data_IF_845862832124
#
_entry.id   IF_845862832124
#
_cell.length_a   1.000
_cell.length_b   1.000
_cell.length_c   1.000
_cell.angle_alpha   90.00
_cell.angle_beta   90.00
_cell.angle_gamma   90.00
#
_symmetry.space_group_name_H-M   'P 1'
#
loop_
_entity.id
_entity.type
_entity.pdbx_description
1 polymer ?
#
# COMPACT_ATOMS: atom_id res chain seq x y z
N UNK A 1 -19.69 44.12 17.88
CA UNK A 1 -19.94 43.00 16.89
C UNK A 1 -18.50 42.75 16.63
N UNK A 2 -17.89 41.58 17.16
CA UNK A 2 -16.43 41.29 17.01
C UNK A 2 -16.24 40.19 16.24
N UNK A 3 -15.34 40.67 14.94
CA UNK A 3 -15.40 39.76 14.01
C UNK A 3 -14.47 38.67 14.15
N UNK A 4 -14.99 37.58 14.26
CA UNK A 4 -14.18 35.82 14.23
C UNK A 4 -13.17 36.31 13.32
N UNK A 5 -11.69 35.91 13.61
CA UNK A 5 -10.41 35.73 12.41
C UNK A 5 -10.72 34.83 11.89
N UNK A 6 -10.79 35.42 10.27
CA UNK A 6 -10.66 34.17 8.99
C UNK A 6 -10.45 33.07 9.24
N UNK A 7 -9.29 32.54 9.65
CA UNK A 7 -8.30 31.58 10.32
C UNK A 7 -9.39 30.82 10.98
N UNK A 8 -10.07 31.07 11.84
CA UNK A 8 -11.48 30.17 12.65
C UNK A 8 -12.58 29.93 11.51
N UNK A 9 -12.97 30.67 10.53
CA UNK A 9 -14.14 30.85 9.98
C UNK A 9 -13.59 29.24 8.84
N UNK A 10 -12.60 29.62 8.07
CA UNK A 10 -11.71 28.20 7.40
C UNK A 10 -12.02 27.23 7.84
N UNK A 11 -10.98 27.05 9.72
CA UNK A 11 -11.27 25.81 10.10
C UNK A 11 -12.66 25.53 10.51
N UNK A 12 -13.31 26.38 11.14
CA UNK A 12 -14.61 25.59 11.09
C UNK A 12 -15.58 25.07 9.83
N UNK A 13 -15.05 26.08 8.88
CA UNK A 13 -15.65 25.33 7.24
C UNK A 13 -15.18 24.28 7.16
N UNK A 14 -13.90 23.77 6.96
CA UNK A 14 -13.01 22.78 7.02
C UNK A 14 -13.71 22.17 8.20
N UNK A 15 -13.77 21.75 9.02
CA UNK A 15 -14.63 21.10 10.07
C UNK A 15 -16.10 20.36 9.90
N UNK A 16 -16.80 21.31 9.62
CA UNK A 16 -18.19 20.88 8.74
C UNK A 16 -17.87 20.21 7.80
N UNK A 17 -17.43 20.38 6.69
CA UNK A 17 -16.82 19.89 5.57
C UNK A 17 -15.92 18.72 5.14
N UNK A 18 -15.36 18.63 5.83
CA UNK A 18 -14.25 17.29 6.50
C UNK A 18 -13.86 16.05 5.79
N UNK A 19 -15.40 15.79 5.80
CA UNK A 19 -16.03 14.72 4.73
C UNK A 19 -15.76 14.37 3.62
N UNK A 20 -16.70 15.80 3.30
CA UNK A 20 -17.25 16.04 1.89
C UNK A 20 -15.47 16.28 0.95
N UNK A 21 -14.12 16.99 1.84
CA UNK A 21 -13.15 17.91 1.28
C UNK A 21 -12.05 16.59 0.98
N UNK A 22 -12.27 15.36 2.20
CA UNK A 22 -11.89 14.34 1.99
C UNK A 22 -12.06 13.28 1.05
N UNK A 23 -13.28 13.23 0.72
CA UNK A 23 -13.83 12.66 -0.80
C UNK A 23 -14.05 13.00 -2.09
N UNK A 24 -13.51 14.67 -1.74
CA UNK A 24 -13.02 15.21 -3.15
C UNK A 24 -11.50 14.43 -2.95
N UNK A 25 -10.39 14.74 -1.81
CA UNK A 25 -9.05 14.73 -2.28
C UNK A 25 -9.08 13.08 -2.55
N UNK A 26 -9.77 11.95 -2.31
CA UNK A 26 -9.84 10.64 -2.22
C UNK A 26 -10.42 10.70 -4.14
N UNK A 27 -11.16 11.16 -4.46
CA UNK A 27 -11.41 11.47 -5.71
C UNK A 27 -10.28 11.66 -6.94
N UNK A 28 -10.00 12.65 -6.42
CA UNK A 28 -9.03 13.75 -7.43
C UNK A 28 -7.77 12.28 -6.99
N UNK A 29 -7.30 11.89 -6.47
CA UNK A 29 -6.00 11.16 -6.08
C UNK A 29 -6.42 9.82 -7.09
N UNK A 30 -8.11 9.14 -6.93
CA UNK A 30 -8.38 8.52 -7.45
C UNK A 30 -8.38 8.61 -9.45
N UNK A 31 -8.88 9.48 -9.50
CA UNK A 31 -9.07 10.10 -10.93
C UNK A 31 -7.78 10.33 -11.96
N UNK A 32 -6.77 10.33 -10.75
CA UNK A 32 -5.49 10.72 -11.40
C UNK A 32 -4.70 9.43 -11.77
N UNK A 33 -4.33 8.68 -10.61
CA UNK A 33 -4.05 7.71 -10.85
C UNK A 33 -5.04 6.49 -11.63
N UNK A 34 -6.00 6.78 -11.97
CA UNK A 34 -6.76 5.98 -13.07
C UNK A 34 -6.02 6.74 -14.40
N UNK A 35 -6.11 8.02 -14.58
CA UNK A 35 -5.72 8.57 -15.81
C UNK A 35 -4.17 8.93 -15.58
N UNK A 36 -3.38 8.23 -15.40
CA UNK A 36 -1.96 7.72 -15.42
C UNK A 36 -2.04 5.73 -15.82
N UNK A 37 -2.47 5.51 -14.88
CA UNK A 37 -2.21 3.91 -15.44
C UNK A 37 -3.43 4.15 -16.55
N UNK A 38 -5.06 4.30 -17.21
CA UNK A 38 -5.20 4.65 -18.64
C UNK A 38 -4.22 5.18 -19.62
N UNK A 39 -3.44 6.32 -19.37
CA UNK A 39 -2.58 6.70 -20.17
C UNK A 39 -1.72 5.76 -20.69
N UNK A 40 -1.48 4.86 -19.25
CA UNK A 40 0.35 3.60 -19.31
C UNK A 40 -0.26 2.31 -20.08
N UNK A 41 -1.79 2.19 -20.17
CA UNK A 41 -2.12 0.97 -20.28
C UNK A 41 -2.75 0.95 -21.78
N UNK A 42 -3.03 2.17 -22.32
CA UNK A 42 -3.20 2.43 -23.60
C UNK A 42 -2.89 2.21 -24.69
N UNK A 43 -1.43 1.57 -24.44
CA UNK A 43 -0.62 1.49 -25.34
C UNK A 43 -0.14 -0.29 -25.19
N UNK A 44 -0.82 -0.85 -23.80
CA UNK A 44 -0.54 -2.41 -23.44
C UNK A 44 -1.91 -3.13 -23.90
N UNK A 45 -1.21 -4.04 -24.78
CA UNK A 45 -2.58 -5.48 -25.06
C UNK A 45 -2.50 -6.30 -24.15
N UNK A 46 -3.38 -6.72 -23.85
CA UNK A 46 -3.71 -7.44 -22.54
C UNK A 46 -3.01 -8.72 -22.49
N UNK A 47 -3.00 -9.43 -23.83
CA UNK A 47 -2.44 -10.91 -24.90
C UNK A 47 -1.15 -10.75 -24.60
N UNK A 48 -0.22 -9.55 -24.09
CA UNK A 48 0.83 -9.28 -24.11
C UNK A 48 1.31 -9.42 -22.49
N UNK A 49 0.36 -8.63 -21.47
CA UNK A 49 0.25 -9.02 -20.08
C UNK A 49 0.09 -10.29 -19.78
N UNK A 50 -0.44 -11.16 -20.62
CA UNK A 50 -1.09 -12.47 -19.88
C UNK A 50 0.37 -13.32 -20.32
N UNK A 51 0.93 -12.99 -21.69
CA UNK A 51 2.05 -13.94 -22.01
C UNK A 51 2.96 -13.41 -20.99
N UNK A 52 3.29 -12.41 -20.36
CA UNK A 52 4.40 -12.21 -20.23
C UNK A 52 4.12 -12.63 -18.32
N UNK A 53 2.90 -13.09 -17.96
CA UNK A 53 2.41 -13.10 -16.89
C UNK A 53 2.79 -14.47 -16.94
N UNK A 54 2.68 -15.43 -18.29
CA UNK A 54 2.79 -16.73 -18.44
C UNK A 54 4.57 -17.19 -18.66
N UNK A 55 5.29 -16.08 -18.68
CA UNK A 55 6.51 -16.74 -18.47
C UNK A 55 7.52 -16.57 -17.19
N UNK A 56 6.23 -15.89 -16.51
CA UNK A 56 6.88 -16.15 -14.85
C UNK A 56 7.52 -17.72 -14.46
N UNK A 57 8.39 -17.92 -14.25
CA UNK A 57 8.73 -19.32 -13.93
C UNK A 57 8.47 -19.86 -12.23
N UNK A 58 8.17 -20.85 -12.07
CA UNK A 58 7.97 -20.99 -10.39
C UNK A 58 9.09 -20.84 -9.74
N UNK A 59 10.16 -20.70 -9.95
CA UNK A 59 11.56 -20.52 -9.30
C UNK A 59 11.44 -19.19 -9.59
N UNK A 60 11.25 -18.31 -10.05
CA UNK A 60 11.11 -16.68 -9.87
C UNK A 60 9.86 -16.63 -8.42
N UNK A 61 8.64 -17.22 -9.03
CA UNK A 61 7.97 -17.07 -7.84
C UNK A 61 8.32 -17.52 -6.23
N UNK A 62 8.75 -18.41 -6.20
CA UNK A 62 9.06 -19.08 -5.07
C UNK A 62 10.40 -18.03 -4.13
N UNK A 63 11.33 -17.45 -5.33
CA UNK A 63 12.69 -16.80 -4.44
C UNK A 63 11.35 -15.41 -4.32
N UNK A 64 10.41 -14.85 -5.09
CA UNK A 64 10.02 -13.47 -4.68
C UNK A 64 9.08 -13.64 -3.47
N UNK A 65 8.34 -14.72 -2.96
CA UNK A 65 7.55 -14.87 -2.23
C UNK A 65 8.79 -15.13 -0.77
N UNK A 66 9.99 -16.46 -1.01
CA UNK A 66 10.96 -16.31 0.07
C UNK A 66 11.46 -14.86 0.57
N UNK A 67 11.68 -13.81 -0.45
CA UNK A 67 12.35 -12.23 0.18
C UNK A 67 10.89 -11.32 0.40
N UNK A 68 9.99 -11.89 -0.23
CA UNK A 68 9.29 -10.98 0.65
C UNK A 68 8.85 -11.61 2.38
N UNK A 69 8.79 -12.99 2.48
CA UNK A 69 8.91 -13.52 3.70
C UNK A 69 10.00 -12.68 4.69
N UNK A 70 11.40 -12.54 4.00
CA UNK A 70 12.53 -12.01 4.81
C UNK A 70 12.43 -10.52 4.99
N UNK A 71 11.49 -9.55 4.07
CA UNK A 71 10.99 -8.64 4.52
C UNK A 71 10.11 -8.21 5.40
N UNK A 72 9.11 -8.73 5.72
CA UNK A 72 8.25 -9.05 6.62
C UNK A 72 8.41 -9.46 7.86
N UNK A 73 9.37 -10.36 8.53
CA UNK A 73 10.23 -11.22 8.86
C UNK A 73 10.85 -9.44 9.55
N UNK A 74 11.93 -8.91 8.87
CA UNK A 74 12.62 -7.61 9.03
C UNK A 74 11.50 -6.87 9.83
N UNK A 75 10.85 -6.28 9.28
CA UNK A 75 9.64 -5.43 9.82
C UNK A 75 9.47 -5.97 10.97
N UNK A 76 9.04 -7.37 11.70
CA UNK A 76 9.01 -7.50 13.25
C UNK A 76 9.95 -6.88 13.83
N UNK A 77 11.13 -7.27 13.67
CA UNK A 77 12.59 -6.63 14.48
C UNK A 77 12.22 -4.81 14.27
N UNK A 78 11.65 -4.39 13.17
CA UNK A 78 11.38 -2.79 13.72
C UNK A 78 10.67 -2.52 15.18
N UNK A 79 9.95 -2.93 14.93
CA UNK A 79 9.05 -3.08 16.51
C UNK A 79 9.09 -3.35 17.15
N UNK A 80 10.02 -4.38 17.54
CA UNK A 80 11.42 -4.95 18.45
C UNK A 80 11.90 -4.40 19.03
N UNK A 81 12.49 -3.67 18.29
CA UNK A 81 14.17 -2.82 18.52
C UNK A 81 13.04 -1.62 18.76
N UNK A 82 12.14 -0.99 18.36
CA UNK A 82 11.88 0.49 18.90
C UNK A 82 11.37 0.01 19.99
N UNK A 83 10.94 -0.77 20.55
CA UNK A 83 9.91 -0.81 21.96
C UNK A 83 11.14 -1.08 22.78
N UNK A 84 12.23 -1.73 22.84
CA UNK A 84 13.53 -1.62 23.42
C UNK A 84 13.92 -0.46 23.68
N UNK A 85 13.70 0.53 22.87
CA UNK A 85 14.43 1.85 22.50
C UNK A 85 13.33 2.61 23.71
N UNK A 86 12.70 2.70 23.70
CA UNK A 86 11.20 3.20 24.58
C UNK A 86 11.15 3.04 25.68
N UNK A 87 12.06 1.96 26.43
CA UNK A 87 11.86 1.10 27.74
C UNK A 87 10.60 0.26 27.71
N UNK A 88 9.74 -0.02 26.86
CA UNK A 88 8.89 -0.84 27.19
C UNK A 88 8.97 -2.53 26.13
N UNK A 89 10.15 -2.93 26.40
CA UNK A 89 9.95 -4.08 25.85
C UNK A 89 8.86 -5.13 25.97
N UNK A 90 8.47 -5.91 24.64
CA UNK A 90 6.90 -6.65 24.94
C UNK A 90 7.76 -7.93 24.35
N UNK A 91 7.21 -8.81 24.62
CA UNK A 91 7.43 -10.31 23.99
C UNK A 91 7.51 -10.15 22.39
N UNK A 92 8.11 -11.20 21.63
CA UNK A 92 8.56 -10.61 20.15
C UNK A 92 7.08 -11.29 19.31
N UNK A 93 6.31 -12.35 20.20
CA UNK A 93 5.06 -12.75 19.19
C UNK A 93 4.52 -10.95 18.92
N UNK A 94 4.37 -10.22 20.06
CA UNK A 94 3.32 -9.60 20.33
C UNK A 94 3.54 -8.04 19.71
N UNK A 95 4.66 -8.10 19.73
CA UNK A 95 5.64 -6.93 18.43
C UNK A 95 5.52 -7.47 17.18
N UNK A 96 5.32 -8.68 16.67
CA UNK A 96 5.25 -9.40 15.50
C UNK A 96 3.68 -9.36 14.80
N UNK A 97 2.95 -9.64 15.86
CA UNK A 97 1.39 -9.29 15.69
C UNK A 97 1.20 -7.64 14.85
N UNK A 98 1.72 -6.98 16.16
CA UNK A 98 1.66 -5.61 16.17
C UNK A 98 1.83 -5.19 14.71
N UNK A 99 3.33 -5.13 14.36
CA UNK A 99 3.81 -4.88 12.84
C UNK A 99 3.48 -5.59 11.93
N UNK A 100 3.38 -6.64 11.56
CA UNK A 100 2.72 -7.51 10.80
C UNK A 100 1.52 -6.47 10.45
N UNK A 101 0.32 -7.05 11.17
CA UNK A 101 -1.07 -6.39 10.47
C UNK A 101 -0.85 -4.80 10.76
N UNK A 102 0.27 -3.97 10.85
CA UNK A 102 -0.06 -2.52 10.90
C UNK A 102 0.75 -2.22 9.53
N UNK A 103 1.88 -3.14 9.10
CA UNK A 103 2.53 -2.46 8.06
C UNK A 103 1.63 -3.70 6.75
N UNK A 104 1.02 -4.35 6.38
CA UNK A 104 0.03 -5.14 5.11
C UNK A 104 -0.83 -3.78 5.27
N UNK A 105 -1.93 -3.47 6.39
CA UNK A 105 -2.59 -2.48 6.08
C UNK A 105 -1.67 -0.81 5.94
N UNK A 106 -0.73 -0.32 6.24
CA UNK A 106 -0.22 0.53 5.83
C UNK A 106 0.16 0.19 4.50
N UNK A 107 0.89 -0.52 3.63
CA UNK A 107 1.37 -0.63 2.57
C UNK A 107 0.24 -0.78 1.54
N UNK A 108 -0.91 -1.35 2.02
CA UNK A 108 -1.93 -1.33 1.12
C UNK A 108 -3.33 0.05 0.96
N UNK A 109 -3.44 0.28 2.10
CA UNK A 109 -4.40 1.54 2.25
C UNK A 109 -3.43 3.00 2.14
N UNK A 110 -2.20 3.19 2.17
CA UNK A 110 -1.98 5.03 2.56
C UNK A 110 -1.69 5.23 3.85
N UNK A 111 -1.37 6.70 4.24
CA UNK A 111 -1.76 7.10 5.07
C UNK A 111 -1.17 6.41 6.31
N UNK A 112 0.03 5.90 6.60
CA UNK A 112 0.58 4.58 7.25
C UNK A 112 0.56 5.18 8.45
N UNK A 113 0.47 6.35 9.47
CA UNK A 113 0.36 7.08 10.43
C UNK A 113 -1.01 6.56 11.27
N UNK A 114 -2.01 6.52 10.16
CA UNK A 114 -3.12 6.88 10.70
C UNK A 114 -3.84 5.45 10.36
N UNK A 115 -3.82 4.38 9.19
CA UNK A 115 -4.07 3.28 9.07
C UNK A 115 -3.26 2.16 9.95
N UNK A 116 -1.71 1.93 9.56
CA UNK A 116 -1.26 0.97 10.59
C UNK A 116 -0.82 1.78 11.63
N UNK A 117 -0.70 2.80 12.47
CA UNK A 117 -0.31 3.36 13.84
C UNK A 117 -1.55 2.88 14.64
N UNK A 118 -3.07 2.90 14.37
CA UNK A 118 -4.25 2.36 14.62
C UNK A 118 -3.78 0.90 14.64
N UNK A 119 -3.46 0.20 13.85
CA UNK A 119 -3.65 -1.04 13.93
C UNK A 119 -2.74 -1.86 15.32
N UNK A 120 -1.75 -1.12 15.54
CA UNK A 120 -0.21 -0.85 16.57
C UNK A 120 -0.99 -0.84 17.59
N UNK A 121 -1.63 0.31 17.99
CA UNK A 121 -2.23 0.96 18.54
C UNK A 121 -3.43 -0.51 19.56
N UNK A 122 -3.97 -0.68 18.95
CA UNK A 122 -4.85 -1.69 19.28
C UNK A 122 -4.40 -2.68 19.64
N UNK A 123 -3.14 -3.17 19.61
CA UNK A 123 -2.20 -4.18 19.99
C UNK A 123 -1.49 -4.28 21.27
N UNK A 124 -0.84 -2.80 20.88
CA UNK A 124 0.25 -2.02 22.09
C UNK A 124 -0.90 -1.46 23.70
N UNK A 125 -2.38 -1.13 23.18
CA UNK A 125 -2.78 -0.47 23.99
C UNK A 125 -3.56 -1.61 25.42
N UNK A 126 -3.80 -3.37 24.91
CA UNK A 126 -4.10 -4.29 25.06
C UNK A 126 -2.68 -4.68 26.19
N UNK A 127 -1.59 -4.50 25.76
CA UNK A 127 -0.32 -4.95 26.73
C UNK A 127 0.42 -3.70 27.17
N UNK A 128 -0.80 -2.68 27.31
CA UNK A 128 -0.29 -1.65 28.49
C UNK A 128 0.60 -0.08 27.96
N UNK A 129 0.77 -0.45 26.82
CA UNK A 129 1.12 1.29 26.45
C UNK A 129 0.51 2.31 26.38
N UNK A 130 1.23 3.06 26.33
CA UNK A 130 0.12 4.78 26.06
C UNK A 130 0.20 4.61 24.70
N UNK A 131 -0.79 5.54 24.24
CA UNK A 131 -1.14 6.73 22.70
C UNK A 131 0.75 6.96 22.58
N UNK A 132 1.23 7.92 23.54
CA UNK A 132 2.96 8.85 23.37
C UNK A 132 3.65 7.49 22.99
N UNK A 133 3.96 6.11 23.69
CA UNK A 133 4.85 5.29 23.65
C UNK A 133 4.53 4.88 22.24
N UNK A 134 3.14 4.20 21.92
CA UNK A 134 3.20 4.13 19.98
C UNK A 134 3.31 4.66 19.29
N UNK A 135 3.00 6.13 19.34
CA UNK A 135 3.40 7.30 18.67
C UNK A 135 5.10 7.24 18.02
N UNK A 136 5.97 6.73 19.51
CA UNK A 136 7.20 6.79 19.54
C UNK A 136 7.58 6.00 18.80
N UNK A 137 7.43 4.24 18.87
CA UNK A 137 7.57 3.59 17.96
C UNK A 137 7.24 3.96 16.52
N UNK A 138 5.86 4.35 16.51
CA UNK A 138 6.13 4.76 14.91
C UNK A 138 6.63 5.72 14.61
N UNK A 139 7.19 6.41 15.17
CA UNK A 139 8.46 7.49 14.99
C UNK A 139 9.55 7.16 14.35
N UNK A 140 9.99 5.92 15.57
CA UNK A 140 10.83 5.28 15.52
C UNK A 140 11.36 4.38 14.14
N UNK A 141 10.12 3.81 13.92
CA UNK A 141 9.89 2.89 13.11
C UNK A 141 10.39 3.83 11.10
N UNK A 142 9.04 4.78 11.52
CA UNK A 142 9.17 5.68 10.34
C UNK A 142 10.84 6.15 9.73
N UNK A 143 11.58 6.80 11.13
CA UNK A 143 12.78 7.10 10.86
C UNK A 143 14.13 5.93 10.15
N UNK A 144 13.43 5.03 10.79
CA UNK A 144 14.14 3.55 10.28
C UNK A 144 14.07 3.18 9.41
N UNK A 145 13.10 3.39 8.99
CA UNK A 145 12.84 3.36 7.36
C UNK A 145 13.10 4.05 6.20
N UNK A 146 12.77 4.96 6.88
CA UNK A 146 13.76 6.20 5.82
C UNK A 146 15.69 6.05 6.21
N UNK A 147 16.04 5.67 7.25
CA UNK A 147 17.40 5.64 7.40
C UNK A 147 17.79 4.58 6.19
N UNK A 148 16.80 3.26 5.74
CA UNK A 148 16.77 1.86 4.99
C UNK A 148 17.05 2.38 3.79
N UNK A 149 16.16 3.44 2.99
CA UNK A 149 15.72 4.12 1.36
C UNK A 149 16.99 4.65 1.50
N UNK A 150 17.59 5.24 2.26
CA UNK A 150 18.63 6.41 1.97
C UNK A 150 20.17 5.42 1.89
N UNK A 151 20.09 4.40 2.77
CA UNK A 151 21.34 3.59 2.55
C UNK A 151 21.68 2.53 1.61
N UNK A 152 20.43 2.02 1.35
CA UNK A 152 20.22 1.15 0.28
C UNK A 152 20.36 1.78 -1.67
N UNK A 153 19.83 3.24 -1.31
CA UNK A 153 20.11 4.00 -2.50
C UNK A 153 21.53 4.47 -2.68
N UNK A 154 22.30 5.02 -1.38
CA UNK A 154 23.57 5.41 -1.41
C UNK A 154 24.75 4.68 -2.05
N UNK A 155 24.03 3.15 -1.79
CA UNK A 155 24.56 1.69 -1.61
C UNK A 155 24.74 1.41 -3.10
N UNK A 156 23.44 1.40 -3.87
CA UNK A 156 23.19 1.13 -5.57
C UNK A 156 24.18 2.04 -6.30
N UNK A 157 23.91 3.86 -5.35
CA UNK A 157 25.10 4.40 -6.50
C UNK A 157 26.18 4.46 -6.28
N UNK A 158 26.80 3.86 -5.32
CA UNK A 158 28.34 3.46 -5.23
C UNK A 158 28.49 2.42 -5.79
N UNK A 159 28.02 1.23 -6.14
CA UNK A 159 28.60 -0.13 -6.72
C UNK A 159 28.21 -0.01 -7.83
N UNK A 160 27.12 1.15 -8.57
CA UNK A 160 26.90 0.82 -9.91
C UNK A 160 28.08 1.34 -11.00
N UNK A 161 28.89 1.09 -11.82
CA UNK A 161 29.61 1.25 -12.33
C UNK A 161 29.83 2.60 -13.44
N UNK A 162 28.53 2.72 -13.69
CA UNK A 162 28.24 3.71 -14.33
C UNK A 162 27.18 5.40 -14.26
N UNK A 163 26.98 5.70 -14.93
CA UNK A 163 25.51 6.86 -14.49
C UNK A 163 24.30 6.50 -14.14
N UNK A 164 23.49 6.37 -13.23
CA UNK A 164 22.17 6.10 -12.65
C UNK A 164 21.45 7.04 -13.51
N UNK A 165 20.52 7.02 -14.68
CA UNK A 165 19.80 7.72 -14.67
C UNK A 165 18.61 7.61 -13.77
N UNK A 166 18.41 8.96 -12.96
CA UNK A 166 17.12 9.15 -11.93
C UNK A 166 16.17 9.71 -13.02
N UNK A 167 15.34 9.16 -13.24
CA UNK A 167 13.72 10.14 -14.38
C UNK A 167 14.72 10.97 -15.44
N UNK A 168 15.21 10.06 -16.08
CA UNK A 168 15.84 10.84 -17.31
C UNK A 168 16.97 12.45 -17.07
N UNK A 169 17.12 12.30 -15.50
CA UNK A 169 18.38 13.24 -14.93
C UNK A 169 20.10 12.49 -14.75
N UNK A 170 21.13 12.61 -15.14
CA UNK A 170 22.05 11.97 -14.83
C UNK A 170 23.29 12.33 -14.26
N UNK A 171 23.65 12.06 -13.13
CA UNK A 171 24.90 13.11 -12.21
C UNK A 171 26.31 12.29 -12.88
N UNK A 172 26.94 13.41 -12.67
CA UNK A 172 28.45 13.22 -12.89
C UNK A 172 28.65 11.46 -12.16
N UNK A 173 29.48 11.10 -12.85
CA UNK A 173 29.49 9.61 -12.20
C UNK A 173 30.32 9.53 -10.80
N UNK A 174 31.48 11.01 -10.65
CA UNK A 174 32.30 11.10 -9.56
C UNK A 174 31.05 11.70 -8.23
N UNK A 175 30.04 12.34 -8.56
CA UNK A 175 29.29 12.88 -7.52
C UNK A 175 28.12 11.57 -7.13
N UNK A 176 27.86 11.04 -8.07
CA UNK A 176 27.43 9.48 -7.73
C UNK A 176 28.29 8.78 -6.87
N UNK A 177 28.69 8.70 -6.94
CA UNK A 177 29.58 7.79 -6.02
C UNK A 177 30.26 8.52 -4.77
N UNK A 178 30.37 9.47 -4.94
CA UNK A 178 30.95 10.68 -3.62
C UNK A 178 29.33 10.55 -2.68
N UNK A 179 28.53 10.69 -2.96
CA UNK A 179 27.04 10.68 -2.08
C UNK A 179 27.02 9.47 -1.92
N UNK A 180 27.01 8.00 -2.93
CA UNK A 180 27.21 6.60 -2.01
C UNK A 180 28.06 6.45 -0.75
N UNK A 181 29.04 7.22 -1.17
CA UNK A 181 29.76 6.65 0.08
C UNK A 181 29.60 7.96 1.37
N UNK A 182 29.47 9.17 0.85
CA UNK A 182 29.43 9.75 2.22
C UNK A 182 28.67 10.01 3.27
N UNK A 183 27.57 9.99 2.22
CA UNK A 183 26.08 9.88 3.49
C UNK A 183 26.45 9.00 4.15
N UNK A 184 26.52 7.71 3.55
CA UNK A 184 26.79 6.32 4.75
C UNK A 184 27.47 6.69 5.91
N UNK A 185 28.71 6.94 5.51
CA UNK A 185 29.95 7.19 6.91
C UNK A 185 29.01 8.87 7.59
N UNK A 186 28.74 9.67 7.20
CA UNK A 186 27.92 10.76 8.08
C UNK A 186 26.85 9.89 9.04
N UNK A 187 26.05 8.83 8.52
CA UNK A 187 24.95 8.29 8.95
C UNK A 187 25.74 7.36 10.19
N UNK A 188 26.68 6.65 9.87
CA UNK A 188 27.62 5.95 10.26
C UNK A 188 28.26 6.46 11.49
N UNK A 189 28.68 8.11 11.66
CA UNK A 189 29.56 9.25 12.37
C UNK A 189 28.02 9.73 13.29
N UNK A 190 26.97 9.86 12.86
CA UNK A 190 25.88 10.01 13.71
C UNK A 190 25.36 8.69 15.16
N UNK A 191 25.42 7.79 14.06
CA UNK A 191 25.78 6.78 15.31
C UNK A 191 26.57 6.55 16.25
N UNK A 192 28.19 6.71 15.92
CA UNK A 192 28.85 6.34 16.83
C UNK A 192 29.08 7.84 17.71
N UNK A 193 28.62 8.81 17.19
CA UNK A 193 28.38 9.89 18.16
C UNK A 193 27.37 9.67 19.25
N UNK A 194 26.63 8.84 19.34
CA UNK A 194 25.45 9.04 19.90
C UNK A 194 25.57 7.53 21.27
N UNK A 195 27.04 7.44 21.48
CA UNK A 195 27.55 5.34 21.87
C UNK A 195 26.64 5.12 22.63
N UNK A 196 26.43 6.37 24.08
CA UNK A 196 25.43 5.95 24.94
C UNK A 196 23.72 5.82 24.91
N UNK A 197 23.28 6.38 23.73
CA UNK A 197 21.92 6.75 23.82
C UNK A 197 21.70 8.47 24.40
N UNK A 198 20.04 8.56 24.44
CA UNK A 198 20.09 9.64 25.11
C UNK A 198 18.92 10.09 24.57
N UNK A 199 18.04 10.94 24.83
CA UNK A 199 16.77 12.05 24.27
C UNK A 199 17.18 13.02 24.12
N UNK A 200 16.59 12.99 22.54
CA UNK A 200 15.86 14.67 21.64
C UNK A 200 14.53 15.10 22.73
N UNK A 201 14.74 16.20 23.31
CA UNK A 201 13.32 17.10 23.46
C UNK A 201 13.07 18.16 22.15
N UNK A 202 12.14 17.72 21.69
CA UNK A 202 11.25 17.99 20.16
C UNK A 202 10.12 18.31 20.87
N UNK A 203 9.52 19.57 20.46
CA UNK A 203 8.20 20.21 20.40
C UNK A 203 7.56 19.94 22.05
N UNK A 204 8.05 19.53 23.56
CA UNK A 204 7.82 19.25 24.32
C UNK A 204 8.08 17.80 24.59
N UNK A 205 7.94 17.14 23.50
CA UNK A 205 8.11 15.60 23.85
C UNK A 205 9.38 15.17 23.96
N UNK A 206 10.26 14.62 24.76
CA UNK A 206 11.19 13.49 24.94
C UNK A 206 10.97 12.47 24.13
N UNK A 207 11.72 12.24 23.03
CA UNK A 207 11.77 10.99 21.84
C UNK A 207 13.89 10.57 22.33
N UNK A 208 12.89 8.97 23.07
CA UNK A 208 14.39 8.46 23.30
C UNK A 208 15.63 8.18 21.62
N UNK A 209 16.40 8.02 21.83
CA UNK A 209 17.41 7.87 20.80
C UNK A 209 17.99 6.45 21.13
N UNK A 210 18.15 5.85 20.43
CA UNK A 210 18.79 3.85 19.99
C UNK A 210 20.21 4.33 20.31
N UNK A 211 20.52 3.36 21.44
CA UNK A 211 22.26 3.51 21.14
C UNK A 211 22.72 3.11 20.14
N UNK A 212 23.66 3.34 20.37
CA UNK A 212 24.63 2.87 18.84
C UNK A 212 24.50 0.98 18.53
N UNK A 213 24.17 0.28 19.28
CA UNK A 213 23.77 -1.33 18.76
C UNK A 213 22.98 -1.31 18.34
N UNK A 214 21.78 -0.43 18.93
CA UNK A 214 20.28 -0.34 18.85
C UNK A 214 19.97 0.28 17.26
N UNK A 215 20.70 1.59 17.08
CA UNK A 215 20.94 2.10 15.73
C UNK A 215 21.48 1.47 14.62
N UNK A 216 22.44 0.38 14.66
CA UNK A 216 23.25 -0.17 13.56
C UNK A 216 22.19 -1.68 13.42
N UNK A 217 21.26 -1.76 14.46
CA UNK A 217 20.66 -2.85 14.38
C UNK A 217 19.15 -2.32 13.46
N UNK A 218 19.30 -1.64 13.71
CA UNK A 218 17.72 -0.56 13.02
C UNK A 218 18.20 -0.24 11.58
N UNK A 219 19.43 0.03 11.20
CA UNK A 219 19.90 0.29 9.81
C UNK A 219 20.02 -0.98 9.18
N UNK A 220 20.55 -2.44 9.74
CA UNK A 220 21.01 -3.51 9.09
C UNK A 220 19.84 -3.89 8.81
N UNK A 221 18.50 -3.98 10.04
CA UNK A 221 17.01 -4.57 9.42
C UNK A 221 16.29 -3.91 8.53
N UNK A 222 16.34 -2.38 8.58
CA UNK A 222 15.86 -1.77 7.11
C UNK A 222 16.71 -1.65 6.05
N UNK A 223 18.12 -1.86 6.42
CA UNK A 223 18.74 -2.19 4.63
C UNK A 223 17.88 -4.04 4.51
N UNK A 224 18.10 -4.76 5.19
CA UNK A 224 17.38 -6.03 4.61
C UNK A 224 16.25 -5.99 4.05
N UNK A 225 15.54 -5.42 4.69
CA UNK A 225 14.00 -4.84 4.25
C UNK A 225 13.82 -4.46 3.19
N UNK A 226 14.36 -3.68 2.98
CA UNK A 226 14.07 -2.52 1.83
C UNK A 226 15.00 -3.26 0.80
N UNK A 227 15.63 -3.87 1.21
CA UNK A 227 16.75 -4.95 -0.26
C UNK A 227 15.80 -6.25 -0.61
N UNK A 228 15.47 -6.61 0.32
CA UNK A 228 14.43 -7.90 0.35
C UNK A 228 13.16 -7.15 -0.43
N UNK A 229 12.61 -6.56 0.15
CA UNK A 229 11.00 -5.99 -0.82
C UNK A 229 11.55 -5.10 -2.16
N UNK A 230 12.49 -4.50 -2.72
CA UNK A 230 12.90 -4.40 -3.86
C UNK A 230 13.47 -4.98 -4.97
N UNK A 231 14.42 -6.68 -4.33
CA UNK A 231 14.78 -7.52 -5.12
C UNK A 231 13.32 -8.69 -5.06
N UNK A 232 12.82 -8.71 -4.11
CA UNK A 232 11.00 -9.51 -4.39
C UNK A 232 10.33 -8.85 -6.15
N UNK A 233 10.86 -7.52 -6.46
CA UNK A 233 9.87 -6.82 -7.45
C UNK A 233 11.06 -7.73 -8.95
N UNK A 234 12.64 -7.21 -8.45
CA UNK A 234 13.75 -7.41 -9.26
C UNK A 234 13.53 -8.89 -9.83
N UNK A 235 13.08 -9.87 -9.43
CA UNK A 235 13.47 -11.60 -9.54
C UNK A 235 12.13 -11.97 -10.68
N UNK A 236 11.35 -11.09 -10.43
CA UNK A 236 10.16 -10.93 -11.26
C UNK A 236 10.00 -10.38 -12.11
N UNK A 237 11.20 -9.75 -12.79
CA UNK A 237 11.36 -9.66 -14.24
C UNK A 237 11.71 -9.78 -15.04
N UNK A 238 11.54 -10.25 -16.13
CA UNK A 238 11.77 -11.31 -16.85
C UNK A 238 13.18 -11.21 -17.92
N UNK A 239 14.25 -12.33 -17.67
CA UNK A 239 15.98 -11.75 -17.99
C UNK A 239 16.14 -10.44 -17.72
N UNK A 240 15.77 -10.27 -16.52
CA UNK A 240 16.53 -8.81 -15.90
C UNK A 240 18.30 -9.38 -15.95
N UNK A 241 19.35 -8.60 -15.66
CA UNK A 241 20.84 -8.49 -15.55
C UNK A 241 20.72 -8.22 -13.89
N UNK A 242 21.69 -8.98 -13.48
CA UNK A 242 21.98 -8.27 -12.04
C UNK A 242 22.43 -6.83 -11.94
N UNK A 243 23.09 -6.04 -13.25
CA UNK A 243 23.36 -4.86 -13.22
C UNK A 243 22.17 -4.30 -13.11
N UNK A 244 21.46 -4.48 -13.44
CA UNK A 244 20.07 -3.51 -13.65
C UNK A 244 19.22 -3.11 -11.96
N UNK A 245 19.57 -4.12 -10.59
CA UNK A 245 19.58 -3.76 -10.14
C UNK A 245 19.43 -2.54 -9.06
N UNK A 246 20.79 -1.74 -9.20
CA UNK A 246 20.66 -0.52 -8.97
C UNK A 246 19.88 0.32 -9.63
N UNK A 247 19.31 0.33 -10.43
CA UNK A 247 18.91 1.06 -11.73
C UNK A 247 17.57 1.08 -10.82
N UNK A 248 16.64 -0.03 -10.84
CA UNK A 248 15.12 -0.55 -10.18
C UNK A 248 15.14 -0.19 -8.50
N UNK A 249 16.17 -0.17 -8.12
CA UNK A 249 16.17 0.14 -6.44
C UNK A 249 15.79 1.53 -6.42
N UNK A 250 16.80 1.85 -7.41
CA UNK A 250 17.06 4.10 -6.82
C UNK A 250 15.04 4.66 -7.93
N UNK A 251 15.26 4.13 -8.78
CA UNK A 251 13.43 3.71 -8.96
C UNK A 251 12.32 3.52 -8.33
N UNK A 252 12.40 2.44 -7.65
CA UNK A 252 11.81 2.02 -6.49
C UNK A 252 11.55 2.78 -5.35
N UNK A 253 13.14 3.44 -4.93
CA UNK A 253 13.15 4.69 -3.82
C UNK A 253 12.15 5.71 -4.42
N UNK A 254 12.30 6.10 -5.83
CA UNK A 254 11.85 7.87 -6.05
C UNK A 254 10.15 7.02 -6.10
N UNK A 255 9.27 5.69 -6.67
CA UNK A 255 8.16 5.50 -6.77
C UNK A 255 7.78 5.29 -4.91
N UNK A 256 8.52 5.13 -4.35
CA UNK A 256 8.34 5.07 -2.97
C UNK A 256 7.69 6.75 -2.39
N UNK A 257 8.15 7.74 -2.57
CA UNK A 257 8.65 8.94 -2.33
C UNK A 257 7.59 9.44 -3.19
N UNK A 258 7.28 9.39 -3.72
CA UNK A 258 6.15 10.41 -4.96
C UNK A 258 4.66 9.35 -4.80
N UNK A 259 4.85 8.14 -4.38
CA UNK A 259 3.64 7.27 -3.64
C UNK A 259 3.12 7.75 -2.31
N UNK A 260 4.37 7.61 -1.17
CA UNK A 260 3.76 9.07 0.21
C UNK A 260 3.19 9.69 0.33
N UNK A 261 4.10 11.26 -0.83
CA UNK A 261 3.50 12.22 -1.18
C UNK A 261 2.31 12.98 -1.44
N UNK A 262 1.87 11.74 -2.41
CA UNK A 262 0.45 11.71 -3.44
C UNK A 262 -0.62 10.92 -2.74
N UNK A 263 -0.22 10.74 -1.25
CA UNK A 263 -1.34 9.97 -0.45
C UNK A 263 -2.12 8.77 -1.02
N UNK A 264 -1.82 8.19 -2.49
CA UNK A 264 -2.81 7.41 -3.08
C UNK A 264 -2.81 6.02 -2.08
N UNK A 265 -3.83 5.58 -1.88
CA UNK A 265 -3.81 3.98 -1.38
C UNK A 265 -3.21 3.04 -2.03
N UNK A 266 -2.46 2.40 -1.35
CA UNK A 266 -1.55 1.54 -2.04
C UNK A 266 -0.39 2.00 -2.96
N UNK A 267 -0.84 3.55 -3.28
CA UNK A 267 0.67 4.24 -4.09
C UNK A 267 -0.20 3.48 -5.75
N UNK A 268 -1.64 3.17 -5.91
CA UNK A 268 -1.76 2.50 -6.65
C UNK A 268 -1.81 3.24 -8.33
N UNK A 269 -1.06 2.89 -9.05
CA UNK A 269 -1.21 3.60 -10.32
C UNK A 269 0.52 4.34 -10.64
N UNK A 270 0.20 4.82 -9.20
CA UNK A 270 1.72 6.23 -9.23
C UNK A 270 2.79 5.34 -9.09
N UNK A 271 2.94 4.34 -7.99
CA UNK A 271 4.04 3.51 -8.14
C UNK A 271 4.50 2.59 -8.89
N UNK A 272 3.27 2.32 -9.91
CA UNK A 272 4.16 1.21 -11.51
C UNK A 272 4.60 2.42 -12.21
N UNK A 273 3.66 3.65 -12.34
CA UNK A 273 4.15 4.74 -13.30
C UNK A 273 5.60 5.15 -13.34
N UNK A 274 5.93 5.07 -12.07
CA UNK A 274 7.41 5.65 -11.46
C UNK A 274 8.39 4.57 -12.04
N UNK A 275 8.12 3.20 -11.48
CA UNK A 275 8.79 2.49 -12.06
C UNK A 275 8.81 1.90 -13.75
N UNK A 276 7.64 2.30 -14.74
CA UNK A 276 7.87 1.50 -15.73
C UNK A 276 8.49 3.22 -16.38
N UNK A 277 8.60 4.08 -15.98
CA UNK A 277 9.16 5.28 -16.72
C UNK A 277 10.70 5.42 -16.09
N UNK A 278 11.34 4.48 -15.15
CA UNK A 278 12.69 3.94 -15.11
C UNK A 278 13.39 2.71 -15.19
N UNK A 279 12.30 1.93 -16.00
CA UNK A 279 12.82 0.68 -16.31
C UNK A 279 13.15 0.50 -17.88
N UNK A 280 14.28 0.06 -18.56
CA UNK A 280 14.60 0.32 -19.91
C UNK A 280 13.73 -0.76 -20.62
N UNK A 281 13.07 -1.65 -20.17
CA UNK A 281 12.13 -2.92 -20.74
C UNK A 281 10.91 -2.35 -20.92
N UNK A 282 10.47 -3.43 -21.84
CA UNK A 282 9.16 -3.06 -22.60
C UNK A 282 7.99 -2.88 -21.27
N UNK A 283 6.80 -1.91 -21.41
CA UNK A 283 5.74 -1.41 -20.47
C UNK A 283 5.68 -2.79 -20.12
N UNK A 284 5.16 -3.62 -21.14
CA UNK A 284 3.75 -4.40 -20.60
C UNK A 284 4.56 -5.80 -19.90
N UNK A 285 5.81 -6.17 -19.71
CA UNK A 285 6.86 -6.95 -19.03
C UNK A 285 7.00 -6.46 -17.69
N UNK A 286 6.95 -4.95 -17.22
CA UNK A 286 7.39 -4.26 -16.39
C UNK A 286 6.21 -4.15 -15.56
N UNK A 287 5.26 -4.43 -16.34
CA UNK A 287 3.50 -3.66 -15.62
C UNK A 287 3.48 -5.42 -15.14
N UNK A 288 3.64 -6.53 -15.82
CA UNK A 288 3.35 -7.87 -15.63
C UNK A 288 4.28 -8.15 -14.25
N UNK A 289 5.64 -8.06 -13.97
CA UNK A 289 6.34 -7.92 -12.89
C UNK A 289 5.35 -7.34 -11.51
N UNK A 290 5.08 -5.77 -12.07
CA UNK A 290 4.46 -5.22 -10.93
C UNK A 290 3.36 -5.84 -10.63
N UNK A 291 2.35 -6.51 -11.22
CA UNK A 291 0.91 -6.99 -10.66
C UNK A 291 1.30 -8.47 -9.96
N UNK A 292 2.19 -9.02 -10.36
CA UNK A 292 2.96 -10.29 -9.36
C UNK A 292 2.90 -9.69 -8.35
N UNK A 293 4.01 -8.85 -8.40
CA UNK A 293 4.93 -7.95 -7.50
C UNK A 293 3.47 -7.92 -6.24
N UNK A 294 2.50 -6.98 -6.46
CA UNK A 294 1.33 -6.30 -5.94
C UNK A 294 0.79 -7.72 -5.19
N UNK A 295 0.47 -9.24 -5.76
CA UNK A 295 0.12 -9.95 -5.36
C UNK A 295 0.84 -10.71 -4.01
N UNK A 296 1.83 -10.80 -4.75
CA UNK A 296 2.56 -11.72 -3.53
C UNK A 296 2.96 -10.37 -2.37
N UNK A 297 3.29 -9.28 -2.52
CA UNK A 297 4.06 -8.97 -1.48
C UNK A 297 3.08 -7.36 -0.64
N UNK A 298 1.93 -7.12 -1.23
CA UNK A 298 0.46 -6.52 -0.75
C UNK A 298 -0.81 -7.22 -0.52
N UNK A 299 -1.14 -7.91 -1.32
CA UNK A 299 -2.20 -9.18 -1.36
C UNK A 299 -2.20 -10.37 -0.32
N UNK A 300 -1.10 -11.08 -0.84
CA UNK A 300 -1.34 -12.14 0.16
C UNK A 300 -1.26 -12.13 1.59
N UNK A 301 0.21 -10.90 1.58
CA UNK A 301 0.32 -10.79 3.13
C UNK A 301 -0.92 -10.34 4.11
N UNK A 302 -1.84 -9.40 3.07
CA UNK A 302 -3.15 -8.49 3.77
C UNK A 302 -4.11 -9.84 4.42
N UNK A 303 -4.33 -10.92 3.29
CA UNK A 303 -5.08 -12.12 3.53
C UNK A 303 -4.56 -12.86 4.95
N UNK A 304 -3.33 -13.08 4.64
CA UNK A 304 -2.74 -13.73 6.19
C UNK A 304 -3.13 -12.83 7.10
N UNK A 305 -2.58 -11.21 7.02
CA UNK A 305 -3.32 -10.72 8.09
C UNK A 305 -4.42 -11.10 8.99
N UNK A 306 -5.50 -10.89 8.34
CA UNK A 306 -7.03 -10.58 7.90
C UNK A 306 -7.00 -12.30 8.73
N UNK A 307 -6.79 -13.41 8.14
CA UNK A 307 -6.83 -14.93 8.62
C UNK A 307 -6.57 -14.81 9.91
N UNK A 308 -4.88 -14.52 10.60
CA UNK A 308 -4.53 -14.30 11.57
C UNK A 308 -5.32 -13.52 12.73
N UNK A 309 -5.66 -12.59 12.43
CA UNK A 309 -6.62 -11.75 13.06
C UNK A 309 -8.13 -12.48 13.33
N UNK A 310 -8.45 -12.82 11.97
CA UNK A 310 -9.84 -13.70 12.70
C UNK A 310 -9.51 -14.62 13.31
N UNK A 311 -8.47 -15.30 13.50
CA UNK A 311 -8.37 -16.88 14.60
C UNK A 311 -8.04 -16.31 15.60
N UNK A 312 -7.26 -15.34 16.30
CA UNK A 312 -7.15 -14.71 17.11
C UNK A 312 -8.11 -14.37 17.83
N UNK A 313 -8.95 -13.57 17.30
CA UNK A 313 -10.30 -13.21 17.78
C UNK A 313 -11.29 -14.39 18.10
N UNK A 314 -11.87 -14.94 17.27
CA UNK A 314 -12.09 -16.62 17.50
C UNK A 314 -11.81 -17.10 18.78
N UNK A 315 -10.24 -17.23 18.85
CA UNK A 315 -10.29 -17.88 20.00
C UNK A 315 -10.14 -17.23 21.62
N UNK A 316 -10.44 -15.97 21.53
CA UNK A 316 -10.70 -15.55 22.60
C UNK A 316 -12.57 -15.59 23.03
N UNK A 317 -13.03 -16.00 21.74
CA UNK A 317 -14.84 -16.16 21.75
C UNK A 317 -15.28 -17.63 21.93
N UNK A 318 -14.11 -18.68 22.05
CA UNK A 318 -14.19 -19.98 22.58
C UNK A 318 -14.88 -20.00 24.12
N UNK A 319 -15.08 -19.28 25.12
CA UNK A 319 -15.20 -18.94 26.45
C UNK A 319 -16.07 -17.86 26.01
N UNK A 320 -17.16 -17.67 25.46
CA UNK A 320 -18.59 -17.09 25.35
C UNK A 320 -19.16 -18.05 24.45
N UNK A 321 -20.51 -18.18 25.08
CA UNK A 321 -21.42 -19.46 24.05
C UNK A 321 -21.13 -19.27 22.81
N UNK A 322 -21.57 -20.41 22.11
CA UNK A 322 -21.43 -20.72 20.68
C UNK A 322 -22.59 -20.24 19.95
N UNK A 323 -22.61 -18.65 19.88
CA UNK A 323 -23.77 -17.69 19.38
C UNK A 323 -23.34 -17.43 18.01
N UNK A 324 -23.40 -18.36 16.56
CA UNK A 324 -22.94 -17.86 15.32
C UNK A 324 -23.34 -16.01 15.10
N UNK A 325 -24.13 -15.85 15.41
CA UNK A 325 -24.55 -14.18 15.58
C UNK A 325 -23.53 -13.14 16.04
N UNK A 326 -23.11 -13.64 17.55
CA UNK A 326 -22.15 -12.98 17.99
C UNK A 326 -20.83 -13.29 17.23
N UNK A 327 -19.98 -14.24 16.89
CA UNK A 327 -19.22 -14.53 16.03
C UNK A 327 -19.08 -13.89 14.55
N UNK A 328 -20.42 -13.57 14.37
CA UNK A 328 -20.37 -12.74 12.66
C UNK A 328 -20.35 -11.13 12.75
N UNK A 329 -20.98 -10.37 13.83
CA UNK A 329 -20.92 -9.86 14.44
C UNK A 329 -19.93 -8.59 14.15
N UNK A 330 -18.77 -8.98 14.19
CA UNK A 330 -17.35 -8.27 15.07
C UNK A 330 -16.65 -8.50 13.95
N UNK A 331 -16.95 -9.75 12.76
CA UNK A 331 -15.91 -10.20 11.33
C UNK A 331 -17.16 -9.40 10.25
N UNK A 332 -18.22 -8.84 10.77
CA UNK A 332 -18.68 -8.42 9.48
C UNK A 332 -18.41 -6.81 8.66
N UNK A 333 -17.66 -5.96 9.23
CA UNK A 333 -17.01 -5.07 8.67
C UNK A 333 -15.77 -5.58 8.28
N UNK A 334 -15.06 -6.53 8.32
CA UNK A 334 -14.03 -6.77 7.97
C UNK A 334 -14.57 -7.66 6.09
N UNK A 335 -15.46 -8.93 6.37
CA UNK A 335 -16.20 -9.50 5.44
C UNK A 335 -17.08 -8.34 4.71
N UNK A 336 -17.50 -7.88 5.09
CA UNK A 336 -18.08 -6.76 4.44
C UNK A 336 -16.76 -5.98 3.38
N UNK A 337 -16.20 -5.60 4.12
CA UNK A 337 -15.40 -4.33 3.68
C UNK A 337 -14.20 -5.79 2.23
N UNK A 338 -14.12 -6.78 2.41
CA UNK A 338 -13.83 -7.43 1.66
C UNK A 338 -14.18 -7.80 0.55
N UNK A 339 -15.68 -8.02 0.74
CA UNK A 339 -16.68 -8.72 -0.51
C UNK A 339 -16.28 -7.10 -1.46
N UNK A 340 -16.99 -5.92 -0.57
CA UNK A 340 -16.57 -4.43 -1.28
C UNK A 340 -15.43 -4.53 -1.88
N UNK A 341 -14.79 -4.68 -1.92
CA UNK A 341 -13.14 -4.38 -2.45
C UNK A 341 -12.98 -5.40 -3.37
N UNK A 342 -13.23 -6.87 -3.48
CA UNK A 342 -13.74 -7.67 -4.25
C UNK A 342 -14.30 -7.46 -5.52
N UNK A 343 -15.34 -6.88 -5.18
CA UNK A 343 -16.44 -6.12 -5.84
C UNK A 343 -15.70 -5.08 -7.02
N UNK A 344 -15.16 -4.54 -6.14
CA UNK A 344 -14.54 -3.26 -6.90
C UNK A 344 -13.52 -3.15 -7.93
N UNK A 345 -12.73 -4.65 -7.20
CA UNK A 345 -11.65 -5.09 -8.40
C UNK A 345 -12.49 -5.93 -9.43
N UNK A 346 -13.04 -6.39 -9.38
CA UNK A 346 -13.89 -7.42 -9.90
C UNK A 346 -14.32 -6.61 -11.35
N UNK A 347 -14.73 -5.19 -10.99
CA UNK A 347 -15.00 -3.99 -11.79
C UNK A 347 -14.13 -3.71 -12.68
N UNK A 348 -13.44 -3.19 -12.14
CA UNK A 348 -11.80 -3.06 -12.73
C UNK A 348 -11.44 -4.00 -13.73
N UNK A 349 -11.13 -5.36 -13.42
CA UNK A 349 -10.60 -6.53 -14.39
C UNK A 349 -12.11 -6.32 -15.51
N UNK A 350 -13.21 -6.54 -15.12
CA UNK A 350 -14.22 -6.69 -15.99
C UNK A 350 -14.33 -5.29 -17.29
N UNK A 351 -13.64 -4.43 -16.96
CA UNK A 351 -13.99 -2.98 -17.34
C UNK A 351 -12.82 -2.61 -18.18
N UNK A 352 -12.07 -3.31 -17.86
CA UNK A 352 -10.47 -3.53 -19.30
C UNK A 352 -10.81 -5.19 -20.22
N UNK A 353 -11.61 -5.88 -19.59
CA UNK A 353 -11.78 -7.26 -20.89
C UNK A 353 -12.99 -6.55 -21.99
N UNK A 354 -12.76 -6.79 -23.56
CA UNK A 354 -13.45 -6.66 -24.46
C UNK A 354 -14.97 -7.54 -23.63
N UNK A 355 -16.00 -7.01 -23.97
CA UNK A 355 -17.36 -7.90 -23.65
C UNK A 355 -17.45 -9.14 -24.61
N UNK A 356 -18.29 -10.03 -24.17
CA UNK A 356 -18.19 -10.79 -24.70
C UNK A 356 -19.04 -10.63 -26.53
N UNK A 357 -18.73 -11.24 -27.33
CA UNK A 357 -19.21 -10.88 -28.63
C UNK A 357 -20.28 -11.31 -28.81
N UNK A 358 -21.30 -11.93 -28.53
CA UNK A 358 -22.51 -12.50 -28.56
C UNK A 358 -23.32 -11.76 -27.43
N UNK A 359 -22.94 -10.97 -26.55
CA UNK A 359 -24.12 -10.13 -25.45
C UNK A 359 -23.68 -8.87 -26.24
N UNK A 360 -22.54 -8.22 -27.04
CA UNK A 360 -22.73 -6.87 -27.05
C UNK A 360 -23.43 -6.38 -28.05
N UNK A 361 -23.70 -7.28 -29.41
CA UNK A 361 -24.72 -7.61 -30.66
C UNK A 361 -26.10 -7.22 -30.56
N UNK A 362 -26.69 -8.14 -28.83
CA UNK A 362 -27.96 -7.25 -28.49
C UNK A 362 -27.83 -6.49 -27.84
N UNK A 363 -27.07 -5.89 -26.87
CA UNK A 363 -26.40 -4.35 -26.58
C UNK A 363 -26.68 -3.42 -27.43
N UNK A 364 -25.93 -3.60 -28.38
CA UNK A 364 -26.33 -2.35 -29.58
C UNK A 364 -27.71 -2.33 -30.08
N UNK A 365 -28.83 -3.25 -30.16
CA UNK A 365 -29.71 -2.92 -30.48
C UNK A 365 -31.20 -2.00 -29.25
N UNK A 366 -30.14 -2.19 -28.36
CA UNK A 366 -30.91 -1.14 -27.23
C UNK A 366 -30.45 0.12 -26.83
N UNK A 367 -28.72 0.00 -26.72
CA UNK A 367 -28.24 0.70 -26.27
C UNK A 367 -27.59 1.31 -27.26
N UNK A 368 -27.13 2.91 -27.78
CA UNK A 368 -26.21 3.47 -28.12
C UNK A 368 -24.78 3.22 -28.30
N UNK A 369 -23.82 2.62 -29.31
CA UNK A 369 -22.40 2.10 -28.40
C UNK A 369 -21.46 3.37 -27.64
N UNK A 370 -22.01 4.36 -27.64
CA UNK A 370 -21.30 5.71 -27.20
C UNK A 370 -21.46 5.38 -25.57
N UNK A 371 -22.98 5.24 -25.49
CA UNK A 371 -23.56 5.02 -24.27
C UNK A 371 -22.58 3.66 -23.47
N UNK A 372 -22.75 2.95 -23.78
CA UNK A 372 -21.82 1.36 -23.50
C UNK A 372 -20.61 1.85 -23.15
N UNK A 373 -19.62 2.60 -24.38
CA UNK A 373 -18.32 2.87 -23.78
C UNK A 373 -18.17 3.65 -22.24
N UNK A 374 -19.12 4.56 -22.67
CA UNK A 374 -18.85 5.62 -21.49
C UNK A 374 -19.32 4.82 -20.06
N UNK A 375 -20.33 3.96 -20.39
CA UNK A 375 -20.80 3.09 -18.67
C UNK A 375 -19.15 1.92 -18.89
N UNK A 376 -18.68 1.55 -19.39
CA UNK A 376 -17.76 1.12 -19.24
C UNK A 376 -16.51 1.61 -18.53
N UNK A 377 -16.00 2.73 -18.63
CA UNK A 377 -15.20 4.19 -18.23
C UNK A 377 -15.81 4.23 -16.40
N UNK A 378 -16.99 4.43 -16.80
CA UNK A 378 -17.86 4.53 -15.45
C UNK A 378 -17.48 3.55 -14.32
N UNK A 379 -18.20 2.02 -14.87
CA UNK A 379 -18.02 0.87 -14.00
C UNK A 379 -16.10 0.84 -13.44
N UNK A 380 -15.49 1.46 -14.28
CA UNK A 380 -14.58 0.89 -13.98
C UNK A 380 -14.08 2.17 -12.64
N UNK A 381 -14.23 3.58 -13.24
CA UNK A 381 -14.60 4.31 -12.17
C UNK A 381 -15.08 3.78 -10.94
N UNK A 382 -16.29 3.50 -10.87
CA UNK A 382 -17.15 2.83 -9.51
C UNK A 382 -16.21 1.95 -8.78
N UNK A 383 -15.58 0.88 -9.67
CA UNK A 383 -14.41 0.11 -8.89
C UNK A 383 -13.43 0.35 -8.10
N UNK A 384 -12.69 1.36 -8.85
CA UNK A 384 -11.77 1.96 -7.78
C UNK A 384 -12.61 2.89 -6.71
N UNK A 385 -13.28 3.53 -6.86
CA UNK A 385 -14.43 3.76 -5.42
C UNK A 385 -14.93 3.34 -3.99
N UNK A 386 -14.84 1.43 -5.03
CA UNK A 386 -15.21 0.51 -3.68
C UNK A 386 -13.87 -0.03 -3.48
N UNK A 387 -13.36 0.07 -4.04
CA UNK A 387 -11.63 -0.32 -3.13
C UNK A 387 -11.47 0.77 -2.43
N UNK A 388 -11.90 1.82 -2.83
CA UNK A 388 -11.16 3.30 -1.51
C UNK A 388 -11.86 3.15 -0.66
N UNK A 389 -13.69 2.56 -0.59
CA UNK A 389 -14.42 2.62 0.31
C UNK A 389 -14.62 1.07 1.40
N UNK A 390 -14.30 0.25 0.88
CA UNK A 390 -14.07 -0.92 1.16
C UNK A 390 -13.50 -1.02 2.26
N UNK A 391 -12.35 -0.21 2.91
CA UNK A 391 -11.92 0.36 4.07
C UNK A 391 -12.65 1.51 5.01
N UNK A 392 -13.23 2.28 4.55
CA UNK A 392 -14.23 3.18 5.74
C UNK A 392 -15.37 1.67 6.31
N UNK A 393 -16.00 0.92 5.69
CA UNK A 393 -16.64 -0.02 5.84
C UNK A 393 -15.66 -1.26 7.74
N UNK A 394 -14.78 -1.15 7.07
CA UNK A 394 -13.31 -1.43 8.37
C UNK A 394 -13.38 -0.42 9.32
N UNK A 395 -13.40 0.36 9.03
CA UNK A 395 -13.38 1.65 10.15
C UNK A 395 -14.72 1.69 11.27
N UNK A 396 -15.96 1.39 10.75
CA UNK A 396 -16.90 1.29 11.12
C UNK A 396 -17.35 2.53 10.54
N UNK A 397 -17.29 2.99 9.67
CA UNK A 397 -17.67 4.95 9.80
C UNK A 397 -19.35 5.09 8.23
N UNK A 398 -20.10 5.20 8.76
CA UNK A 398 -21.48 5.06 8.45
C UNK A 398 -21.35 6.11 7.27
N UNK A 399 -20.91 6.88 6.62
CA UNK A 399 -20.31 7.57 5.07
C UNK A 399 -19.60 6.33 4.18
N UNK A 400 -18.89 5.39 4.47
CA UNK A 400 -18.32 4.50 3.84
C UNK A 400 -19.15 3.42 3.51
N UNK A 401 -20.16 2.86 4.38
CA UNK A 401 -21.47 2.57 4.38
C UNK A 401 -22.68 2.58 3.49
N UNK A 402 -23.08 4.14 3.38
CA UNK A 402 -23.60 4.47 2.21
C UNK A 402 -22.79 4.62 1.17
N UNK A 403 -22.17 5.13 1.05
CA UNK A 403 -21.22 4.96 -0.25
C UNK A 403 -20.92 3.53 -0.71
N UNK A 404 -20.91 2.76 -0.31
CA UNK A 404 -20.40 1.43 -0.44
C UNK A 404 -21.67 0.53 -1.26
N UNK A 405 -22.64 0.98 -0.71
CA UNK A 405 -24.04 0.47 -1.23
C UNK A 405 -24.24 1.31 -2.31
N UNK A 406 -24.42 2.41 -1.97
CA UNK A 406 -24.52 3.30 -3.42
C UNK A 406 -23.89 3.38 -4.61
N UNK A 407 -22.53 3.01 -4.48
CA UNK A 407 -21.89 2.66 -5.48
C UNK A 407 -22.01 1.08 -6.18
N UNK A 408 -22.58 0.09 -5.02
CA UNK A 408 -22.47 -1.33 -5.39
C UNK A 408 -23.83 -1.32 -6.82
N UNK A 409 -24.63 -0.90 -6.18
CA UNK A 409 -26.10 -0.28 -7.00
C UNK A 409 -25.68 0.18 -8.81
N UNK A 410 -25.29 1.07 -8.28
CA UNK A 410 -24.07 2.47 -9.39
C UNK A 410 -23.77 1.23 -10.28
N UNK A 411 -22.95 0.50 -9.66
CA UNK A 411 -22.18 -0.92 -10.37
C UNK A 411 -22.77 -1.20 -11.24
N UNK A 412 -23.98 -2.32 -10.67
CA UNK A 412 -24.70 -3.22 -10.73
C UNK A 412 -25.47 -2.52 -11.88
N UNK A 413 -25.94 -1.28 -12.25
CA UNK A 413 -26.71 -1.11 -13.21
C UNK A 413 -25.53 -0.64 -14.63
N UNK A 414 -24.70 -0.35 -13.85
CA UNK A 414 -23.08 -0.12 -15.35
C UNK A 414 -22.24 -1.12 -15.86
N UNK A 415 -22.77 -2.37 -15.24
CA UNK A 415 -22.46 -3.86 -15.73
C UNK A 415 -23.25 -4.14 -16.56
N UNK A 416 -24.72 -4.42 -16.39
CA UNK A 416 -25.95 -3.86 -17.16
C UNK A 416 -25.57 -2.99 -18.60
N UNK A 417 -25.38 -2.12 -18.69
CA UNK A 417 -25.61 -0.85 -19.45
C UNK A 417 -23.91 -0.79 -20.62
N UNK A 418 -23.01 -2.04 -20.33
CA UNK A 418 -22.19 -1.86 -20.79
C UNK A 418 -22.26 -3.10 -21.40
N UNK A 419 -22.27 -4.31 -21.17
CA UNK A 419 -22.14 -5.68 -21.66
C UNK A 419 -23.22 -6.61 -21.14
N UNK A 420 -24.35 -6.21 -21.18
CA UNK A 420 -25.40 -7.56 -20.47
C UNK A 420 -24.36 -8.41 -18.90
N UNK A 421 -23.83 -7.86 -18.17
CA UNK A 421 -22.91 -8.42 -17.46
C UNK A 421 -24.03 -8.96 -15.97
N UNK A 422 -24.91 -9.77 -16.49
CA UNK A 422 -26.10 -9.58 -15.00
C UNK A 422 -24.97 -10.57 -14.34
N UNK A 423 -24.12 -11.63 -14.41
CA UNK A 423 -23.21 -12.43 -13.50
C UNK A 423 -22.43 -11.09 -12.04
N UNK A 424 -21.66 -10.13 -12.72
CA UNK A 424 -21.56 -8.70 -12.22
C UNK A 424 -22.49 -8.17 -11.54
N UNK A 425 -23.50 -7.71 -12.30
CA UNK A 425 -24.98 -7.26 -10.97
C UNK A 425 -25.30 -7.72 -10.66
N UNK A 426 -25.52 -9.14 -10.07
CA UNK A 426 -25.48 -10.05 -9.41
C UNK A 426 -25.02 -10.04 -8.58
N UNK A 427 -23.40 -10.31 -8.36
CA UNK A 427 -22.50 -10.13 -7.38
C UNK A 427 -22.88 -8.95 -6.77
N UNK A 428 -22.76 -7.66 -7.10
CA UNK A 428 -22.62 -6.16 -7.01
C UNK A 428 -23.92 -6.12 -6.00
N UNK A 429 -25.00 -6.46 -6.16
CA UNK A 429 -26.60 -6.44 -5.75
C UNK A 429 -26.58 -7.63 -4.45
N UNK A 430 -26.12 -8.50 -4.40
CA UNK A 430 -26.14 -9.48 -3.36
C UNK A 430 -24.73 -8.55 -2.69
N UNK A 431 -23.97 -8.16 -2.62
CA UNK A 431 -23.08 -7.56 -2.01
C UNK A 431 -23.43 -6.26 -0.86
N UNK A 432 -24.39 -5.71 -1.87
CA UNK A 432 -25.10 -4.62 -1.22
C UNK A 432 -26.55 -5.16 -0.89
N UNK A 433 -26.75 -5.81 -0.65
CA UNK A 433 -27.72 -6.70 0.30
C UNK A 433 -27.76 -7.24 1.16
N UNK A 434 -26.10 -7.79 1.53
CA UNK A 434 -25.54 -7.93 2.67
C UNK A 434 -25.24 -7.13 3.34
N UNK A 435 -24.66 -5.50 2.98
CA UNK A 435 -24.65 -4.15 3.66
C UNK A 435 -26.10 -3.64 4.28
#
# INVERSE_FOLDING_TARGET
MTTRPFVIRIRDWIAHRRGMLIALAVLIVAVLGFAAIHKLTAEIRLSEVRAAFSALGWSQLSVAIGLTVVSYIALTFYDSIALKVIGHPLPWRTAAVASFTSYTISHNLGLAMLTGGSARYRVYSRAGLDEAAVARVVLIAGVTFWAGVITVACLSMAIHPGTLPIVKWTMPPLLERSVGIVIPLVMLGIVLRHRQGGSIGLLGWRLPLPNWRQALALLLVSTVDLAAASAALFVLLPNASPELYPVLFLGYAVAIVVALISHVPGGLGVFEAVIIATMPQDNATVLAALLAYRIIYYVAPLILAAVLMAFHEGRQWRGRGTDPLAIALPLAPLLLGVLVFLSGAMLLVSGALPAAPGRMDTLATILPLPISEMAHVAASLVGVMLLLVALGLYRRLDGAFWAARTLLVAGALLSIAKGLDYEEATILLLTAAAL
#
